data_IF_060477707963
#
_entry.id   IF_060477707963
#
_cell.length_a   1.000
_cell.length_b   1.000
_cell.length_c   1.000
_cell.angle_alpha   90.00
_cell.angle_beta   90.00
_cell.angle_gamma   90.00
#
_symmetry.space_group_name_H-M   'P 1'
#
loop_
_entity.id
_entity.type
_entity.pdbx_description
1 polymer ?
#
# COMPACT_ATOMS: atom_id res chain seq x y z
N UNK A 1 4.33 -8.44 0.99
CA UNK A 1 3.30 -7.85 0.43
C UNK A 1 3.48 -7.95 -1.12
N UNK A 2 2.52 -7.62 -1.78
CA UNK A 2 2.07 -7.84 -3.01
C UNK A 2 1.28 -6.60 -3.89
N UNK A 3 1.25 -6.06 -4.87
CA UNK A 3 0.32 -5.15 -5.38
C UNK A 3 0.05 -5.84 -6.67
N UNK A 4 -1.26 -5.80 -7.01
CA UNK A 4 -1.57 -6.20 -8.31
C UNK A 4 -2.62 -5.48 -9.06
N UNK A 5 -2.62 -5.36 -10.13
CA UNK A 5 -3.13 -5.04 -10.84
C UNK A 5 -4.71 -5.33 -10.81
N UNK A 6 -5.97 -4.75 -10.25
CA UNK A 6 -6.86 -5.47 -9.76
C UNK A 6 -7.94 -5.64 -11.22
N UNK A 7 -7.94 -5.69 -12.16
CA UNK A 7 -8.74 -5.78 -13.72
C UNK A 7 -8.25 -7.41 -13.93
N UNK A 8 -6.73 -7.07 -14.00
CA UNK A 8 -6.04 -8.50 -14.61
C UNK A 8 -5.27 -8.99 -13.84
N UNK A 9 -5.29 -8.98 -12.75
CA UNK A 9 -5.01 -9.49 -11.47
C UNK A 9 -3.31 -10.11 -11.84
N UNK A 10 -2.48 -9.02 -12.95
CA UNK A 10 -1.55 -9.26 -13.26
C UNK A 10 -0.33 -8.58 -11.93
N UNK A 11 0.48 -9.12 -11.28
CA UNK A 11 1.48 -8.86 -10.61
C UNK A 11 1.89 -7.83 -10.65
N UNK A 12 2.06 -6.76 -10.49
CA UNK A 12 3.17 -5.34 -10.85
C UNK A 12 3.92 -5.36 -9.49
N UNK A 13 4.45 -5.25 -8.56
CA UNK A 13 5.08 -5.33 -7.81
C UNK A 13 5.03 -6.81 -6.63
N UNK A 14 5.99 -7.17 -5.83
CA UNK A 14 5.83 -7.60 -4.60
C UNK A 14 7.33 -7.60 -4.04
N UNK A 15 7.50 -8.15 -2.12
CA UNK A 15 8.57 -7.91 -1.80
C UNK A 15 8.31 -9.18 -0.68
N UNK A 16 9.45 -9.25 0.04
CA UNK A 16 9.30 -10.44 1.50
C UNK A 16 10.16 -9.63 2.80
N UNK A 17 10.02 -8.67 2.17
CA UNK A 17 10.83 -7.52 3.59
C UNK A 17 9.77 -7.04 3.98
N UNK A 18 10.11 -6.75 5.72
CA UNK A 18 9.35 -6.10 6.30
C UNK A 18 9.11 -4.84 6.51
N UNK A 19 8.60 -4.04 5.79
CA UNK A 19 8.16 -2.60 5.58
C UNK A 19 7.33 -2.19 6.74
N UNK A 20 6.91 -2.63 7.65
CA UNK A 20 6.39 -1.75 9.09
C UNK A 20 7.31 -1.43 10.17
N UNK A 21 8.59 -1.83 9.86
CA UNK A 21 9.93 -1.77 10.56
C UNK A 21 9.81 0.10 10.67
N UNK A 22 9.34 0.52 11.94
CA UNK A 22 9.49 2.14 11.97
C UNK A 22 11.30 2.82 12.41
N UNK A 23 11.17 3.83 11.88
CA UNK A 23 13.12 4.44 12.39
C UNK A 23 13.49 4.35 11.59
N UNK A 24 12.96 3.27 9.97
CA UNK A 24 14.20 2.97 8.51
C UNK A 24 13.42 3.57 7.35
N UNK A 25 14.05 4.18 6.76
CA UNK A 25 13.11 4.67 5.06
C UNK A 25 13.64 3.37 4.33
N UNK A 26 12.35 2.65 3.70
CA UNK A 26 12.20 1.34 2.90
C UNK A 26 12.21 2.02 1.53
N UNK A 27 13.21 1.39 0.32
CA UNK A 27 12.90 1.84 -0.79
C UNK A 27 11.96 0.92 -1.77
N UNK A 28 10.93 0.95 -2.37
CA UNK A 28 10.15 -0.05 -3.21
C UNK A 28 10.31 0.61 -4.45
N UNK A 29 10.67 -0.09 -5.86
CA UNK A 29 10.63 0.20 -6.82
C UNK A 29 9.75 -0.53 -7.78
N UNK A 30 8.30 0.43 -8.13
CA UNK A 30 7.55 -0.18 -8.61
C UNK A 30 6.95 0.10 -10.32
N UNK A 31 6.28 -0.62 -11.14
CA UNK A 31 6.65 -0.37 -12.59
C UNK A 31 5.96 0.95 -13.00
N UNK A 32 6.06 1.99 -13.71
CA UNK A 32 5.42 3.14 -14.19
C UNK A 32 4.13 2.54 -14.54
N UNK A 33 3.59 1.05 -14.95
CA UNK A 33 2.71 0.72 -15.68
C UNK A 33 1.81 0.86 -13.96
N UNK A 34 1.97 0.87 -13.37
CA UNK A 34 0.89 1.09 -12.03
C UNK A 34 -0.29 2.12 -12.17
N UNK A 35 0.44 3.46 -12.56
CA UNK A 35 0.11 4.65 -12.45
C UNK A 35 -1.75 4.79 -13.38
N UNK A 36 -1.37 3.41 -14.47
CA UNK A 36 -2.25 3.40 -15.68
C UNK A 36 -3.66 1.93 -15.07
N UNK A 37 -3.36 1.63 -13.91
CA UNK A 37 -3.84 0.90 -12.94
C UNK A 37 -5.56 1.75 -12.39
N UNK A 38 -6.65 1.51 -12.94
CA UNK A 38 -8.40 1.88 -12.59
C UNK A 38 -7.95 1.59 -11.06
N UNK A 39 -7.44 0.17 -10.76
CA UNK A 39 -7.19 0.01 -9.39
C UNK A 39 -6.02 -0.95 -9.10
N UNK A 40 -5.44 -0.66 -7.90
CA UNK A 40 -4.41 -1.76 -7.23
C UNK A 40 -4.97 -2.43 -6.23
N UNK A 41 -4.81 -4.15 -6.43
CA UNK A 41 -5.24 -4.78 -5.55
C UNK A 41 -3.73 -5.16 -4.27
N UNK A 42 -3.70 -5.10 -3.24
CA UNK A 42 -2.45 -4.34 -2.29
C UNK A 42 -3.05 -6.18 -1.49
N UNK A 43 -1.87 -7.15 -0.93
CA UNK A 43 -1.74 -8.14 -0.39
C UNK A 43 -0.80 -7.69 0.83
N UNK A 44 -1.27 -7.96 1.99
CA UNK A 44 -0.43 -7.39 3.02
C UNK A 44 -0.23 -8.98 3.79
N UNK A 45 1.20 -9.94 4.32
CA UNK A 45 0.77 -11.07 5.24
C UNK A 45 1.96 -10.28 6.07
N UNK A 46 1.21 -10.47 7.29
CA UNK A 46 1.05 -10.06 8.72
C UNK A 46 1.34 -11.27 9.94
N UNK A 47 1.76 -11.52 10.86
CA UNK A 47 1.78 -12.13 11.82
C UNK A 47 1.64 -11.14 13.35
N UNK A 48 0.75 -11.42 14.18
CA UNK A 48 0.56 -10.83 15.48
C UNK A 48 0.60 -11.55 16.77
N UNK A 49 1.90 -11.41 17.73
CA UNK A 49 1.56 -12.41 18.85
C UNK A 49 0.64 -11.98 19.70
N UNK A 50 0.19 -10.63 19.68
CA UNK A 50 -0.87 -9.98 20.58
C UNK A 50 -2.00 -9.87 19.66
N UNK A 51 -3.56 -10.04 20.52
CA UNK A 51 -4.53 -9.98 20.04
C UNK A 51 -4.67 -8.39 20.01
N UNK A 52 -5.81 -7.84 18.48
CA UNK A 52 -5.49 -6.50 18.58
C UNK A 52 -7.23 -6.66 18.16
N UNK A 53 -7.83 -5.74 18.94
CA UNK A 53 -9.45 -5.05 18.31
C UNK A 53 -10.29 -4.96 17.57
N UNK A 54 -8.90 -3.81 17.14
CA UNK A 54 -9.15 -3.03 15.57
C UNK A 54 -8.13 -2.59 15.13
N UNK A 55 -7.91 -3.79 14.25
CA UNK A 55 -6.42 -3.28 13.61
C UNK A 55 -6.63 -2.71 12.35
N UNK A 56 -5.81 -1.28 11.91
CA UNK A 56 -6.25 -0.49 10.91
C UNK A 56 -4.89 0.36 10.71
N UNK A 57 -5.19 0.84 9.17
CA UNK A 57 -4.06 1.27 8.26
C UNK A 57 -4.11 2.87 7.99
N UNK A 58 -3.70 3.97 8.53
CA UNK A 58 -3.96 5.21 8.06
C UNK A 58 -2.58 5.13 7.57
N UNK A 59 -2.70 5.10 5.89
CA UNK A 59 -1.84 5.42 5.23
C UNK A 59 -1.94 6.80 4.24
N UNK A 60 -0.30 7.85 4.50
CA UNK A 60 -0.61 8.83 3.27
C UNK A 60 0.71 8.80 2.65
N UNK A 61 0.35 9.52 1.36
CA UNK A 61 1.38 9.84 0.44
C UNK A 61 2.06 10.83 0.46
N UNK A 62 3.02 11.11 0.15
CA UNK A 62 3.53 12.99 0.16
C UNK A 62 4.56 12.80 -1.29
N UNK A 63 4.12 13.57 -1.79
CA UNK A 63 5.15 14.95 -2.89
C UNK A 63 5.72 15.72 -2.55
N UNK A 64 6.73 15.83 -2.57
CA UNK A 64 7.64 17.03 -1.94
C UNK A 64 7.80 17.49 -0.72
N UNK A 65 7.16 16.47 0.20
CA UNK A 65 6.52 17.24 1.41
C UNK A 65 5.03 17.31 1.76
N UNK A 66 4.14 17.84 0.54
CA UNK A 66 2.70 17.41 0.69
C UNK A 66 2.43 16.30 0.82
N UNK A 67 1.24 16.06 1.34
CA UNK A 67 0.45 14.76 1.15
C UNK A 67 -0.84 15.25 -0.11
N UNK A 68 -0.56 14.15 -0.52
CA UNK A 68 -1.14 13.73 -2.04
C UNK A 68 -2.57 13.12 -1.73
N UNK A 69 -2.18 12.05 -1.47
CA UNK A 69 -3.39 11.00 -0.85
C UNK A 69 -3.47 10.56 0.03
N UNK A 70 -4.54 10.37 0.98
CA UNK A 70 -4.63 9.52 2.29
C UNK A 70 -5.83 8.57 2.39
N UNK A 71 -4.84 7.26 2.87
CA UNK A 71 -5.90 6.13 2.98
C UNK A 71 -6.00 5.38 4.09
N UNK A 72 -7.69 5.06 4.73
CA UNK A 72 -7.27 4.06 5.62
C UNK A 72 -8.36 3.10 5.31
N UNK A 73 -7.76 1.89 6.03
CA UNK A 73 -8.14 0.85 5.81
C UNK A 73 -8.36 0.12 7.13
N UNK A 74 -9.50 -0.86 7.72
CA UNK A 74 -9.65 -1.30 8.95
C UNK A 74 -9.66 -2.61 8.51
N UNK A 75 -8.48 -3.49 8.95
CA UNK A 75 -8.66 -5.10 8.81
C UNK A 75 -9.72 -5.45 10.43
N UNK A 76 -9.54 -5.02 11.60
CA UNK A 76 -10.48 -5.13 12.57
C UNK A 76 -9.68 -6.30 13.50
N UNK A 77 -10.43 -7.36 13.86
CA UNK A 77 -9.54 -7.94 14.76
C UNK A 77 -9.07 -9.41 14.35
N UNK A 78 -7.77 -8.87 14.78
CA UNK A 78 -6.90 -10.03 14.97
C UNK A 78 -6.22 -10.77 16.51
N UNK A 79 -6.39 -12.53 16.11
CA UNK A 79 -6.36 -13.26 17.16
C UNK A 79 -4.69 -13.32 17.52
N UNK A 80 -4.28 -13.46 18.91
CA UNK A 80 -3.28 -13.77 19.14
C UNK A 80 -2.77 -14.78 18.76
N UNK A 81 -0.90 -15.01 18.12
CA UNK A 81 -0.46 -16.10 17.21
C UNK A 81 -1.16 -15.89 16.12
N UNK A 82 -1.62 -15.19 15.65
CA UNK A 82 -2.33 -15.67 14.02
C UNK A 82 -0.83 -14.71 12.96
N UNK A 83 -1.25 -15.36 11.53
CA UNK A 83 -0.86 -15.48 10.55
C UNK A 83 -2.13 -14.89 9.79
N UNK A 84 -2.01 -13.37 9.61
CA UNK A 84 -3.32 -13.26 8.29
C UNK A 84 -3.12 -12.43 7.01
N UNK A 85 -3.43 -12.71 6.06
CA UNK A 85 -3.34 -12.03 4.92
C UNK A 85 -4.80 -10.95 4.98
N UNK A 86 -4.20 -9.72 5.01
CA UNK A 86 -5.15 -8.82 4.30
C UNK A 86 -4.65 -8.40 3.12
N UNK A 87 -6.05 -8.21 2.37
CA UNK A 87 -6.34 -7.73 1.12
C UNK A 87 -7.10 -6.15 0.77
N UNK A 88 -6.39 -5.32 0.26
CA UNK A 88 -6.81 -4.04 0.10
C UNK A 88 -7.09 -3.23 -1.31
N UNK A 89 -8.49 -3.02 -1.90
CA UNK A 89 -8.16 -2.26 -3.24
C UNK A 89 -7.94 -0.90 -2.94
N UNK A 90 -6.63 -0.29 -3.75
CA UNK A 90 -6.73 1.21 -3.93
C UNK A 90 -6.99 1.76 -5.01
N UNK A 91 -7.90 2.80 -5.15
CA UNK A 91 -8.89 3.17 -6.40
C UNK A 91 -7.49 4.56 -7.14
N UNK A 92 -7.63 4.72 -8.31
CA UNK A 92 -6.50 5.70 -8.48
C UNK A 92 -7.67 7.31 -8.37
N UNK A 93 -7.25 7.99 -8.00
CA UNK A 93 -7.60 9.33 -8.52
C UNK A 93 -8.38 9.18 -9.77
N UNK A 94 -9.60 10.12 -10.09
CA UNK A 94 -9.86 10.40 -11.36
C UNK A 94 -8.46 10.85 -12.11
N UNK A 95 -8.55 10.93 -13.51
CA UNK A 95 -7.50 10.85 -14.76
C UNK A 95 -7.00 12.71 -14.60
N UNK A 96 -7.68 13.58 -14.16
CA UNK A 96 -7.98 14.98 -14.24
C UNK A 96 -6.73 15.14 -12.83
N UNK A 97 -6.77 14.07 -12.23
CA UNK A 97 -5.84 14.67 -10.74
C UNK A 97 -4.93 13.77 -11.13
N UNK A 98 -4.54 12.99 -11.68
CA UNK A 98 -3.46 11.95 -11.83
C UNK A 98 -2.15 12.78 -12.24
N UNK A 99 -0.98 12.54 -11.33
CA UNK A 99 -0.04 13.68 -11.47
C UNK A 99 1.43 12.33 -12.55
N UNK A 100 1.99 13.45 -13.66
CA UNK A 100 2.51 12.43 -14.35
C UNK A 100 3.92 11.86 -13.74
N UNK A 101 4.17 10.19 -14.29
CA UNK A 101 4.91 9.68 -13.74
C UNK A 101 6.59 10.33 -13.68
N UNK A 102 6.82 11.49 -14.42
CA UNK A 102 8.14 11.90 -13.99
C UNK A 102 7.98 12.61 -13.26
N UNK A 103 6.78 13.39 -12.79
CA UNK A 103 6.92 14.00 -11.64
C UNK A 103 7.00 13.12 -10.12
N UNK A 104 6.65 11.86 -9.99
CA UNK A 104 6.70 10.74 -9.55
C UNK A 104 8.03 9.97 -9.04
N UNK A 105 8.98 10.62 -9.43
CA UNK A 105 9.55 10.42 -9.08
C UNK A 105 10.63 9.18 -7.74
N UNK A 106 9.98 10.29 -6.99
CA UNK A 106 10.44 9.72 -5.64
C UNK A 106 8.94 10.13 -4.46
N UNK A 107 8.19 8.95 -4.63
CA UNK A 107 7.07 9.50 -3.08
C UNK A 107 7.24 8.85 -2.01
N UNK A 108 7.10 9.36 -1.05
CA UNK A 108 6.85 8.97 0.68
C UNK A 108 5.92 8.41 1.00
N UNK A 109 6.09 7.54 1.21
CA UNK A 109 4.43 6.61 2.12
C UNK A 109 4.66 5.98 3.70
N UNK A 110 3.56 6.82 4.61
CA UNK A 110 4.16 6.57 6.07
C UNK A 110 2.48 6.12 6.17
#
# INVERSE_FOLDING_TARGET
MSLRDAESGKVLWQSYEDLALPGKEHQARVPKSILKCRAVSREINFTSAEKINKFRLEQRVYLKGDIIEEWFFDFGFVIPQSTNTWQSLIEAAPEAQMLPASLLRQVYCC
#
